data_IF_150663705195
#
_entry.id   IF_150663705195
#
_cell.length_a   1.000
_cell.length_b   1.000
_cell.length_c   1.000
_cell.angle_alpha   90.00
_cell.angle_beta   90.00
_cell.angle_gamma   90.00
#
_symmetry.space_group_name_H-M   'P 1'
#
loop_
_entity.id
_entity.type
_entity.pdbx_description
1 polymer ?
#
# COMPACT_ATOMS: atom_id res chain seq x y z
N UNK A 1 -8.37 -15.93 -18.85
CA UNK A 1 -7.56 -15.12 -18.07
C UNK A 1 -7.64 -15.29 -16.23
N UNK A 2 -6.83 -16.26 -15.86
CA UNK A 2 -6.56 -16.47 -14.43
C UNK A 2 -6.49 -15.36 -13.54
N UNK A 3 -7.67 -14.79 -12.83
CA UNK A 3 -7.51 -13.84 -12.06
C UNK A 3 -6.10 -14.33 -11.03
N UNK A 4 -5.11 -13.49 -10.77
CA UNK A 4 -3.83 -13.61 -9.92
C UNK A 4 -4.59 -12.98 -8.66
N UNK A 5 -4.74 -14.24 -7.78
CA UNK A 5 -5.63 -14.38 -6.03
C UNK A 5 -4.27 -13.89 -5.76
N UNK A 6 -4.60 -12.46 -5.49
CA UNK A 6 -3.22 -11.41 -4.42
C UNK A 6 -2.81 -12.55 -2.98
N UNK A 7 -1.41 -12.25 -3.05
CA UNK A 7 -1.09 -13.58 -2.01
C UNK A 7 -1.75 -12.84 -0.56
N UNK A 8 -2.25 -11.54 -0.43
CA UNK A 8 -3.41 -11.45 0.52
C UNK A 8 -4.48 -12.12 0.37
N UNK A 9 -5.06 -12.31 -0.54
CA UNK A 9 -6.48 -13.00 -0.62
C UNK A 9 -6.26 -14.69 0.01
N UNK A 10 -4.82 -14.73 -0.13
CA UNK A 10 -4.35 -16.12 0.38
C UNK A 10 -3.62 -16.04 1.74
N UNK A 11 -3.37 -15.26 2.40
CA UNK A 11 -3.27 -14.68 3.31
C UNK A 11 -4.30 -14.47 4.74
N UNK A 12 -5.37 -14.01 4.23
CA UNK A 12 -6.94 -13.60 4.93
C UNK A 12 -6.90 -12.34 5.70
N UNK A 13 -6.27 -11.57 5.45
CA UNK A 13 -6.10 -10.63 6.38
C UNK A 13 -6.37 -8.98 5.95
N UNK A 14 -6.95 -8.49 6.93
CA UNK A 14 -7.41 -6.86 6.41
C UNK A 14 -5.52 -6.17 5.54
N UNK A 15 -6.00 -5.59 4.44
CA UNK A 15 -4.72 -5.54 3.68
C UNK A 15 -3.35 -4.79 4.35
N UNK A 16 -3.62 -3.93 5.18
CA UNK A 16 -2.20 -3.31 6.10
C UNK A 16 -1.18 -4.37 6.90
N UNK A 17 -2.40 -5.95 7.74
CA UNK A 17 -1.53 -6.36 8.66
C UNK A 17 -1.35 -7.38 7.39
N UNK A 18 -1.40 -7.59 6.06
CA UNK A 18 -0.46 -8.72 5.14
C UNK A 18 0.91 -8.22 4.81
N UNK A 19 0.83 -6.04 4.82
CA UNK A 19 2.17 -6.16 4.51
C UNK A 19 3.09 -6.61 5.99
N UNK A 20 2.90 -6.41 7.04
CA UNK A 20 3.92 -6.56 7.95
C UNK A 20 4.17 -8.27 8.26
N UNK A 21 2.68 -8.89 7.93
CA UNK A 21 3.03 -10.05 8.23
C UNK A 21 4.09 -10.75 7.46
N UNK A 22 4.17 -9.92 5.94
CA UNK A 22 5.01 -10.34 4.68
C UNK A 22 6.54 -9.85 5.04
N UNK A 23 6.72 -9.08 6.03
CA UNK A 23 7.82 -8.49 5.72
C UNK A 23 8.47 -9.06 7.04
N UNK A 24 7.39 -9.91 8.14
CA UNK A 24 7.68 -10.68 9.22
C UNK A 24 8.50 -11.96 8.68
N UNK A 25 7.75 -12.28 7.50
CA UNK A 25 8.41 -14.01 6.93
C UNK A 25 9.34 -13.87 6.70
N UNK A 26 9.67 -12.76 5.83
CA UNK A 26 11.20 -12.34 4.50
C UNK A 26 11.91 -12.19 5.86
N UNK A 27 12.28 -11.16 7.16
CA UNK A 27 12.99 -11.19 8.01
C UNK A 27 13.08 -12.60 8.41
N UNK A 28 12.17 -13.35 9.22
CA UNK A 28 12.40 -14.21 10.22
C UNK A 28 13.11 -14.99 9.13
N UNK A 29 12.75 -15.18 7.90
CA UNK A 29 13.85 -16.10 6.78
C UNK A 29 15.06 -15.34 7.09
N UNK A 30 15.36 -14.22 6.85
CA UNK A 30 16.84 -13.66 6.91
C UNK A 30 17.35 -13.89 8.16
N UNK A 31 16.61 -13.83 9.18
CA UNK A 31 17.63 -14.01 10.30
C UNK A 31 17.99 -15.18 11.13
N UNK A 32 16.66 -16.14 11.00
CA UNK A 32 16.52 -17.83 10.92
C UNK A 32 17.82 -18.33 9.90
N UNK A 33 18.73 -18.06 8.81
CA UNK A 33 19.61 -17.86 8.22
C UNK A 33 20.33 -19.08 8.46
N UNK A 34 21.53 -18.55 9.96
CA UNK A 34 22.26 -19.71 10.37
C UNK A 34 21.98 -20.84 11.54
N UNK A 35 20.87 -20.44 11.76
CA UNK A 35 19.91 -21.91 12.61
C UNK A 35 18.79 -22.84 11.58
N UNK A 36 19.04 -22.52 10.46
CA UNK A 36 18.53 -23.73 9.51
C UNK A 36 17.14 -23.60 9.12
N UNK A 37 16.67 -22.48 9.65
CA UNK A 37 15.14 -22.02 9.54
C UNK A 37 14.88 -21.12 10.48
N UNK A 38 13.42 -20.26 10.38
CA UNK A 38 12.83 -19.60 11.05
C UNK A 38 11.44 -20.41 12.27
N UNK A 39 11.01 -20.14 12.91
CA UNK A 39 9.72 -20.92 13.91
C UNK A 39 8.73 -19.50 13.53
N UNK A 40 7.99 -19.86 14.24
CA UNK A 40 6.44 -19.71 14.24
C UNK A 40 6.42 -17.68 15.20
N UNK A 41 7.29 -18.24 16.37
CA UNK A 41 7.86 -17.26 17.49
C UNK A 41 8.35 -15.66 16.90
N UNK A 42 9.33 -16.66 15.77
CA UNK A 42 10.32 -15.52 15.22
C UNK A 42 9.66 -14.54 14.13
N UNK A 43 8.47 -14.94 13.19
CA UNK A 43 7.39 -14.07 12.95
C UNK A 43 6.52 -13.24 13.33
N UNK A 44 5.95 -14.24 14.36
CA UNK A 44 5.01 -13.06 15.75
C UNK A 44 6.32 -11.90 15.87
N UNK A 45 7.26 -11.82 16.53
CA UNK A 45 8.42 -11.26 17.28
C UNK A 45 8.47 -10.06 16.01
N UNK A 46 8.90 -10.31 14.75
CA UNK A 46 9.22 -9.61 13.62
C UNK A 46 7.86 -8.83 13.28
N UNK A 47 6.96 -9.52 13.02
CA UNK A 47 5.54 -8.69 12.80
C UNK A 47 5.24 -7.33 14.01
N UNK A 48 5.50 -7.94 15.38
CA UNK A 48 4.99 -6.99 16.69
C UNK A 48 6.29 -5.61 16.77
N UNK A 49 7.60 -5.83 16.24
CA UNK A 49 8.63 -5.35 15.82
C UNK A 49 8.12 -4.21 14.65
N UNK A 50 7.61 -4.65 13.87
CA UNK A 50 7.42 -3.74 12.66
C UNK A 50 6.12 -3.11 12.24
N UNK A 51 5.16 -3.49 13.25
CA UNK A 51 3.90 -2.59 13.92
C UNK A 51 4.46 -1.26 14.37
N UNK A 52 5.67 -2.30 15.81
CA UNK A 52 5.63 -1.04 16.58
C UNK A 52 6.44 0.37 15.73
N UNK A 53 6.68 0.07 14.77
CA UNK A 53 7.74 0.80 13.93
C UNK A 53 6.89 2.06 13.02
N UNK A 54 5.19 1.72 13.03
CA UNK A 54 4.24 2.65 12.28
C UNK A 54 3.37 2.96 12.87
N UNK A 55 3.39 2.21 14.22
CA UNK A 55 2.30 2.24 15.34
C UNK A 55 2.33 3.57 15.84
N UNK A 56 1.53 4.68 16.56
CA UNK A 56 1.34 6.12 16.60
C UNK A 56 1.44 6.14 18.24
N UNK A 57 0.63 5.07 18.68
CA UNK A 57 1.27 4.61 19.98
C UNK A 57 1.33 3.48 20.45
N UNK A 58 2.66 3.33 21.01
CA UNK A 58 2.71 2.10 21.66
C UNK A 58 2.16 1.38 22.82
N UNK A 59 1.81 2.16 23.75
CA UNK A 59 0.93 1.68 24.84
C UNK A 59 -0.65 1.24 24.83
N UNK A 60 -1.12 0.82 23.42
CA UNK A 60 -1.89 0.68 22.92
C UNK A 60 -2.06 -0.12 21.47
N UNK A 61 -1.72 -1.21 21.37
CA UNK A 61 -1.00 -1.73 19.79
C UNK A 61 -2.58 -2.36 19.42
N UNK A 62 -2.50 -1.56 18.29
CA UNK A 62 -3.94 -1.52 17.57
C UNK A 62 -3.67 -2.69 16.72
N UNK A 63 -2.63 -3.64 16.99
CA UNK A 63 -2.69 -4.91 15.95
C UNK A 63 -1.50 -6.10 16.64
N UNK A 64 -2.30 -6.85 16.72
CA UNK A 64 -1.72 -8.29 16.91
C UNK A 64 -1.66 -9.24 16.48
N UNK A 65 -1.08 -10.73 16.35
CA UNK A 65 -1.17 -11.37 15.88
C UNK A 65 -0.97 -12.75 16.74
N UNK A 66 -1.92 -13.70 16.77
CA UNK A 66 -1.73 -15.16 17.70
C UNK A 66 -0.87 -15.59 16.56
N UNK A 67 0.36 -16.39 17.48
CA UNK A 67 1.13 -17.45 17.18
C UNK A 67 0.48 -18.98 16.16
N UNK A 68 -1.07 -19.35 16.87
CA UNK A 68 -2.01 -19.98 15.59
C UNK A 68 -2.41 -19.23 14.47
N UNK A 69 -2.49 -17.80 14.18
CA UNK A 69 -2.29 -17.09 13.15
C UNK A 69 -1.62 -17.52 12.30
N UNK A 70 -0.20 -17.29 12.87
CA UNK A 70 1.17 -17.23 11.99
C UNK A 70 1.21 -18.78 11.72
N UNK A 71 1.34 -19.45 12.25
CA UNK A 71 1.06 -21.11 11.98
C UNK A 71 0.07 -21.23 10.88
N UNK A 72 -0.70 -21.62 11.25
CA UNK A 72 -1.95 -21.27 9.87
C UNK A 72 -1.56 -21.03 8.61
N UNK A 73 -1.10 -19.58 8.64
CA UNK A 73 0.00 -18.76 7.44
C UNK A 73 0.61 -19.77 6.80
N UNK A 74 1.98 -20.18 7.97
CA UNK A 74 2.56 -20.76 7.41
C UNK A 74 2.37 -22.37 6.85
N UNK A 75 1.41 -22.67 7.07
CA UNK A 75 0.65 -24.05 6.63
C UNK A 75 -0.17 -23.89 5.38
N UNK A 76 -0.55 -22.40 5.51
CA UNK A 76 -0.99 -22.61 3.76
C UNK A 76 0.09 -22.23 3.07
N UNK A 77 1.20 -21.44 3.11
CA UNK A 77 2.63 -21.22 2.61
C UNK A 77 3.12 -22.60 2.15
N UNK A 78 2.83 -24.05 3.48
CA UNK A 78 3.88 -25.11 2.72
C UNK A 78 2.96 -25.77 1.90
N UNK A 79 1.60 -25.84 1.87
CA UNK A 79 0.86 -26.66 1.05
C UNK A 79 0.53 -25.60 -0.23
N UNK A 80 1.03 -24.21 -0.26
CA UNK A 80 1.32 -23.75 -1.59
C UNK A 80 2.58 -24.32 -2.20
N UNK A 81 3.32 -25.05 -1.42
CA UNK A 81 4.86 -24.75 -2.20
C UNK A 81 6.08 -23.44 -2.12
N UNK A 82 4.94 -22.83 -1.39
CA UNK A 82 6.37 -21.42 -1.08
C UNK A 82 7.16 -21.73 0.09
N UNK A 83 6.69 -22.62 1.42
CA UNK A 83 7.87 -22.87 2.11
C UNK A 83 7.71 -24.13 2.18
N UNK A 84 9.17 -24.62 3.00
CA UNK A 84 9.51 -26.08 3.35
C UNK A 84 8.83 -26.44 5.14
N UNK A 85 8.82 -26.92 5.98
CA UNK A 85 8.95 -27.89 7.10
C UNK A 85 10.46 -28.08 7.59
N UNK A 86 11.64 -28.05 8.07
CA UNK A 86 12.56 -28.95 8.40
C UNK A 86 11.79 -29.93 9.08
N UNK A 87 12.29 -31.29 8.49
CA UNK A 87 11.81 -32.00 9.33
C UNK A 87 13.31 -32.37 10.22
N UNK A 88 13.61 -32.26 9.89
CA UNK A 88 15.62 -32.88 10.61
C UNK A 88 15.34 -32.79 12.25
N UNK A 89 16.20 -33.89 13.12
CA UNK A 89 16.46 -33.73 14.13
C UNK A 89 16.88 -32.51 14.69
N UNK A 90 16.50 -32.03 16.26
CA UNK A 90 17.01 -30.87 16.78
C UNK A 90 18.39 -31.12 16.78
N UNK A 91 18.58 -29.70 16.49
CA UNK A 91 20.60 -29.29 16.34
C UNK A 91 20.56 -28.99 17.97
N UNK A 92 21.54 -30.10 18.45
CA UNK A 92 22.02 -29.44 19.97
C UNK A 92 22.59 -28.00 19.40
N UNK A 93 22.01 -27.50 21.00
CA UNK A 93 22.16 -25.78 21.41
C UNK A 93 21.36 -25.29 20.39
N UNK A 94 20.45 -25.49 19.66
CA UNK A 94 19.41 -24.52 18.99
C UNK A 94 18.35 -24.86 20.06
N UNK A 95 17.04 -23.86 20.27
CA UNK A 95 15.60 -23.82 20.88
C UNK A 95 14.86 -24.78 20.08
N UNK A 96 14.34 -25.77 20.60
CA UNK A 96 13.06 -26.62 19.71
C UNK A 96 12.48 -25.72 19.27
N UNK A 97 11.17 -26.42 18.41
CA UNK A 97 10.49 -26.45 17.96
C UNK A 97 10.23 -26.12 16.54
N UNK A 98 9.39 -26.35 15.73
CA UNK A 98 9.21 -26.84 14.27
C UNK A 98 9.75 -25.27 13.64
N UNK A 99 10.81 -25.72 12.56
CA UNK A 99 11.40 -24.76 11.74
C UNK A 99 10.87 -24.74 10.10
N UNK A 100 10.33 -23.58 9.69
CA UNK A 100 10.23 -23.22 8.38
C UNK A 100 11.62 -22.65 7.54
N UNK A 101 11.60 -23.16 6.03
CA UNK A 101 12.41 -22.32 5.07
C UNK A 101 11.62 -21.63 3.96
N UNK A 102 11.33 -20.35 3.77
CA UNK A 102 11.02 -19.80 2.06
C UNK A 102 11.70 -20.61 0.95
N UNK A 103 10.50 -21.07 -0.06
CA UNK A 103 11.49 -21.50 -1.02
C UNK A 103 12.07 -20.46 -1.79
N UNK A 104 12.34 -20.94 -3.07
CA UNK A 104 12.79 -19.51 -4.01
C UNK A 104 11.73 -18.66 -4.60
N UNK A 105 10.40 -19.61 -4.85
CA UNK A 105 9.19 -18.80 -5.58
C UNK A 105 8.77 -18.37 -3.87
N UNK A 106 8.74 -18.76 -2.95
CA UNK A 106 8.13 -17.92 -1.72
C UNK A 106 8.41 -16.89 -1.55
N UNK A 107 10.17 -17.04 -1.81
CA UNK A 107 10.65 -15.61 -1.15
C UNK A 107 10.31 -14.18 -2.51
N UNK A 108 10.47 -14.74 -3.56
CA UNK A 108 9.82 -13.74 -4.69
C UNK A 108 8.53 -13.58 -4.38
N UNK A 109 7.40 -14.35 -4.37
CA UNK A 109 5.89 -13.86 -4.26
C UNK A 109 5.86 -12.79 -2.88
N UNK A 110 6.35 -13.28 -1.53
CA UNK A 110 6.49 -12.36 -0.72
C UNK A 110 7.05 -11.12 -1.08
N UNK A 111 8.22 -10.74 -1.88
CA UNK A 111 8.78 -9.61 -1.72
C UNK A 111 8.49 -9.07 -3.24
N UNK A 112 7.16 -9.99 -4.16
CA UNK A 112 6.70 -8.93 -5.37
C UNK A 112 5.48 -8.48 -4.05
N UNK A 113 4.91 -9.23 -3.46
CA UNK A 113 3.75 -8.77 -2.84
C UNK A 113 3.77 -7.75 -2.05
N UNK A 114 4.99 -7.17 -1.45
CA UNK A 114 5.04 -6.47 -0.37
C UNK A 114 5.41 -5.19 -1.38
N UNK A 115 6.12 -5.25 -2.62
CA UNK A 115 6.90 -4.30 -3.33
C UNK A 115 5.04 -3.67 -4.12
N UNK A 116 3.96 -4.32 -4.64
CA UNK A 116 3.15 -4.44 -5.24
C UNK A 116 1.82 -3.83 -4.84
N UNK A 117 1.89 -2.99 -4.03
CA UNK A 117 0.97 -1.97 -3.55
C UNK A 117 0.64 -0.99 -4.19
N UNK A 118 -0.51 -0.87 -4.72
CA UNK A 118 -1.37 -0.19 -5.32
C UNK A 118 -2.01 1.07 -4.12
N UNK A 119 -1.41 2.37 -4.21
CA UNK A 119 -2.02 3.82 -3.41
C UNK A 119 -1.60 2.85 -1.79
N UNK A 120 -0.64 2.59 -1.48
CA UNK A 120 -0.38 2.37 -0.19
C UNK A 120 -0.24 3.59 0.82
N UNK A 121 -1.17 3.88 1.82
CA UNK A 121 -0.88 4.80 2.91
C UNK A 121 0.67 5.76 3.22
N UNK A 122 1.18 6.66 3.18
CA UNK A 122 2.47 6.74 3.17
C UNK A 122 3.13 6.55 4.44
N UNK A 123 2.95 6.03 5.89
CA UNK A 123 3.66 5.08 6.77
C UNK A 123 3.85 3.67 6.31
N UNK A 124 2.80 3.40 5.42
CA UNK A 124 3.34 2.03 5.05
C UNK A 124 3.91 1.64 3.89
N UNK A 125 4.25 2.83 2.76
CA UNK A 125 5.38 2.88 2.02
C UNK A 125 6.85 3.53 2.37
N UNK A 126 6.87 4.30 3.59
CA UNK A 126 7.77 4.31 4.48
C UNK A 126 8.43 2.94 5.14
N UNK A 127 7.41 2.53 5.74
CA UNK A 127 7.69 1.02 6.12
C UNK A 127 8.53 0.12 5.16
N UNK A 128 7.94 0.00 3.85
CA UNK A 128 8.36 -1.13 3.20
C UNK A 128 10.20 -0.70 2.40
N UNK A 129 9.89 0.61 2.51
CA UNK A 129 11.21 1.51 1.57
C UNK A 129 12.26 1.06 3.23
N UNK A 130 12.09 1.29 4.35
CA UNK A 130 13.13 1.33 5.32
C UNK A 130 13.18 -0.37 5.39
N UNK A 131 11.97 -1.11 4.95
CA UNK A 131 12.57 -2.83 5.54
C UNK A 131 13.11 -3.05 4.44
N UNK A 132 13.23 -2.53 3.36
CA UNK A 132 14.09 -2.63 2.22
C UNK A 132 15.26 -1.90 2.04
N UNK A 133 15.47 -1.45 2.70
CA UNK A 133 16.30 -1.14 3.02
C UNK A 133 17.39 -1.34 3.96
N UNK A 134 16.98 -2.05 5.49
CA UNK A 134 17.84 -2.92 6.27
C UNK A 134 17.55 -4.12 6.44
N UNK A 135 16.81 -4.84 5.53
CA UNK A 135 16.34 -6.38 5.83
C UNK A 135 16.63 -7.13 4.20
N UNK A 136 16.78 -6.15 2.97
CA UNK A 136 17.08 -6.70 2.01
C UNK A 136 18.06 -8.03 1.76
N UNK A 137 19.27 -7.77 2.22
CA UNK A 137 20.15 -8.45 2.24
C UNK A 137 20.69 -9.88 3.29
N UNK A 138 20.12 -9.31 4.63
CA UNK A 138 19.35 -10.22 5.43
C UNK A 138 18.83 -11.47 4.72
N UNK A 139 17.46 -10.82 4.06
CA UNK A 139 16.36 -11.75 2.91
C UNK A 139 16.97 -12.43 2.03
N UNK A 140 17.84 -11.91 1.69
CA UNK A 140 19.31 -12.23 0.40
C UNK A 140 19.75 -13.75 1.09
N UNK A 141 20.21 -13.62 2.40
CA UNK A 141 21.55 -14.48 3.05
C UNK A 141 21.03 -15.34 3.20
N UNK A 142 21.69 -16.48 3.56
CA UNK A 142 21.10 -18.13 3.33
C UNK A 142 20.80 -18.59 4.65
N UNK A 143 19.86 -19.52 4.50
CA UNK A 143 19.81 -20.36 5.45
C UNK A 143 20.97 -21.92 5.37
N UNK A 144 22.27 -21.47 6.15
CA UNK A 144 22.99 -22.38 6.57
C UNK A 144 22.57 -23.66 6.90
N UNK A 145 22.97 -24.62 5.93
CA UNK A 145 23.08 -26.31 6.45
C UNK A 145 21.56 -27.06 5.60
N UNK A 146 20.39 -26.18 5.00
CA UNK A 146 19.21 -26.70 4.88
C UNK A 146 19.09 -26.22 3.62
N UNK A 147 19.04 -25.33 2.81
CA UNK A 147 18.32 -24.42 2.14
C UNK A 147 18.80 -24.56 0.69
N UNK A 148 18.63 -25.08 -0.44
CA UNK A 148 19.72 -25.08 -1.70
C UNK A 148 19.87 -23.36 -2.26
N UNK A 149 20.93 -23.07 -2.67
CA UNK A 149 21.33 -22.08 -3.63
C UNK A 149 20.09 -21.41 -4.38
N UNK A 150 20.19 -20.16 -4.06
CA UNK A 150 19.26 -19.03 -4.59
C UNK A 150 19.71 -19.02 -5.97
N UNK A 151 18.76 -19.69 -6.88
CA UNK A 151 19.18 -19.22 -8.40
C UNK A 151 19.31 -17.63 -8.75
N UNK A 152 20.21 -17.27 -9.54
CA UNK A 152 20.53 -16.11 -9.79
C UNK A 152 19.17 -15.38 -10.03
N UNK A 153 18.23 -15.99 -10.66
CA UNK A 153 17.25 -15.58 -10.94
C UNK A 153 16.26 -15.42 -9.99
N UNK A 154 15.89 -16.20 -8.60
CA UNK A 154 15.28 -15.45 -8.08
C UNK A 154 16.33 -14.28 -7.02
N UNK A 155 17.76 -14.42 -6.89
CA UNK A 155 17.83 -13.12 -6.26
C UNK A 155 18.03 -12.14 -6.75
N UNK A 156 18.23 -12.01 -8.30
CA UNK A 156 17.80 -10.70 -9.15
C UNK A 156 16.28 -10.32 -9.02
N UNK A 157 15.13 -11.06 -9.06
CA UNK A 157 13.59 -11.30 -8.54
C UNK A 157 13.24 -10.01 -7.24
N UNK A 158 14.33 -10.93 -6.29
CA UNK A 158 13.92 -10.59 -4.85
C UNK A 158 14.73 -8.60 -4.97
N UNK A 159 16.06 -9.13 -5.27
CA UNK A 159 16.87 -7.83 -5.43
C UNK A 159 15.97 -6.46 -6.03
N UNK A 160 15.14 -6.96 -7.18
CA UNK A 160 14.49 -5.84 -8.01
C UNK A 160 13.02 -5.38 -7.18
N UNK A 161 12.35 -6.44 -6.14
CA UNK A 161 11.35 -6.31 -5.78
C UNK A 161 11.52 -5.26 -4.45
N UNK A 162 12.39 -5.60 -3.40
CA UNK A 162 13.38 -5.10 -2.59
C UNK A 162 14.14 -3.95 -3.05
N UNK A 163 14.24 -3.44 -4.21
CA UNK A 163 14.70 -1.96 -4.51
C UNK A 163 14.23 -0.78 -3.66
N UNK A 164 15.28 -0.21 -2.69
CA UNK A 164 14.40 0.98 -1.95
C UNK A 164 14.84 1.99 -2.87
N UNK A 165 15.47 2.31 -3.91
CA UNK A 165 15.07 3.37 -4.63
C UNK A 165 13.57 3.49 -5.57
N UNK A 166 13.43 1.98 -6.29
CA UNK A 166 12.34 1.79 -6.98
C UNK A 166 10.92 1.96 -6.29
N UNK A 167 11.14 1.53 -5.02
CA UNK A 167 9.35 1.24 -4.01
C UNK A 167 9.20 2.89 -3.55
N UNK A 168 10.66 3.80 -3.51
CA UNK A 168 10.13 5.11 -3.22
C UNK A 168 9.84 5.84 -4.76
N UNK A 169 10.24 5.60 -5.84
CA UNK A 169 9.90 5.96 -6.53
C UNK A 169 8.70 5.76 -7.61
N UNK A 170 8.16 4.34 -7.30
CA UNK A 170 6.78 3.93 -7.22
C UNK A 170 5.41 4.48 -6.25
N UNK A 171 6.11 4.85 -5.62
CA UNK A 171 5.29 5.82 -4.47
C UNK A 171 5.10 6.90 -4.49
N UNK A 172 5.96 7.62 -5.19
CA UNK A 172 6.00 8.95 -5.44
C UNK A 172 4.73 9.11 -6.71
N UNK A 173 5.26 8.52 -7.98
CA UNK A 173 4.31 8.10 -9.01
C UNK A 173 2.80 8.28 -8.49
N UNK A 174 2.94 7.16 -7.72
CA UNK A 174 1.16 7.00 -6.99
C UNK A 174 1.03 8.42 -6.21
N UNK A 175 1.50 9.12 -5.51
CA UNK A 175 1.16 10.34 -4.73
C UNK A 175 1.15 11.68 -5.68
N UNK A 176 1.81 11.54 -6.50
CA UNK A 176 1.72 12.35 -7.97
C UNK A 176 0.38 12.66 -8.54
N UNK A 177 0.24 11.19 -9.13
CA UNK A 177 -1.01 10.57 -9.55
C UNK A 177 -2.01 11.26 -8.81
N UNK A 178 -2.44 11.05 -7.53
CA UNK A 178 -3.40 11.30 -6.52
C UNK A 178 -3.67 13.01 -6.74
N UNK A 179 -2.52 13.39 -6.38
CA UNK A 179 -2.17 14.89 -6.33
C UNK A 179 -2.65 15.85 -7.41
N UNK A 180 -2.45 14.97 -8.68
CA UNK A 180 -2.89 15.85 -9.69
C UNK A 180 -4.71 15.41 -9.69
N UNK A 181 -4.91 14.12 -9.59
CA UNK A 181 -6.54 14.18 -9.73
C UNK A 181 -7.34 14.96 -8.47
N UNK A 182 -6.91 15.15 -6.88
CA UNK A 182 -7.22 15.91 -6.60
C UNK A 182 -7.28 17.55 -6.84
N UNK A 183 -6.42 18.30 -7.69
CA UNK A 183 -6.14 19.06 -8.10
C UNK A 183 -6.90 19.37 -9.17
N UNK A 184 -7.13 18.63 -9.64
CA UNK A 184 -8.03 18.93 -11.01
C UNK A 184 -9.65 18.83 -10.14
N UNK A 185 -10.15 18.20 -9.44
CA UNK A 185 -11.32 18.00 -8.43
C UNK A 185 -11.56 19.61 -8.16
N UNK A 186 -10.29 19.95 -7.46
CA UNK A 186 -10.47 21.62 -6.59
C UNK A 186 -11.16 22.13 -7.94
N UNK A 187 -10.33 22.49 -8.97
CA UNK A 187 -10.23 23.69 -10.06
C UNK A 187 -11.55 23.27 -10.30
N UNK A 188 -11.86 22.23 -11.06
CA UNK A 188 -12.80 21.80 -11.56
C UNK A 188 -13.97 22.40 -10.87
N UNK A 189 -14.38 22.06 -9.59
CA UNK A 189 -15.48 22.31 -8.39
C UNK A 189 -15.66 23.71 -8.69
N UNK A 190 -14.70 24.14 -8.27
CA UNK A 190 -14.21 25.83 -8.11
C UNK A 190 -15.05 26.86 -9.19
N UNK A 191 -15.09 26.19 -10.46
CA UNK A 191 -14.81 26.25 -11.90
C UNK A 191 -16.63 26.14 -12.17
N UNK A 192 -16.95 24.94 -12.01
CA UNK A 192 -18.20 24.90 -12.24
C UNK A 192 -19.29 25.50 -10.96
N UNK A 193 -19.05 25.48 -10.03
CA UNK A 193 -19.62 26.14 -8.95
C UNK A 193 -19.96 27.76 -9.40
N UNK A 194 -19.03 28.34 -9.70
CA UNK A 194 -18.76 29.73 -10.42
C UNK A 194 -19.55 30.48 -11.57
N UNK A 195 -19.47 29.19 -12.45
CA UNK A 195 -20.01 28.82 -13.71
C UNK A 195 -21.74 28.84 -13.54
N UNK A 196 -22.09 28.40 -12.77
CA UNK A 196 -23.30 27.42 -11.99
C UNK A 196 -24.17 29.12 -11.57
N UNK A 197 -23.55 29.64 -10.54
CA UNK A 197 -23.54 30.75 -10.00
C UNK A 197 -24.01 32.25 -10.73
N UNK A 198 -23.03 32.21 -11.57
CA UNK A 198 -23.30 33.16 -13.10
C UNK A 198 -25.07 32.87 -13.73
N UNK A 199 -24.45 31.48 -14.37
CA UNK A 199 -25.88 31.45 -15.00
C UNK A 199 -27.02 31.77 -14.53
N UNK A 200 -27.31 31.02 -13.50
CA UNK A 200 -28.21 31.05 -12.24
C UNK A 200 -28.85 32.58 -12.38
N UNK A 201 -27.82 33.21 -11.52
CA UNK A 201 -28.11 34.71 -11.23
C UNK A 201 -28.94 35.77 -12.72
N UNK A 202 -28.31 34.75 -13.84
CA UNK A 202 -29.11 35.31 -15.04
C UNK A 202 -30.18 34.99 -15.01
N UNK A 203 -31.11 33.87 -14.19
CA UNK A 203 -32.46 33.25 -14.78
C UNK A 203 -32.25 32.09 -15.92
N UNK A 204 -30.90 31.80 -16.14
CA UNK A 204 -30.93 30.79 -17.09
C UNK A 204 -31.60 29.65 -16.85
N UNK A 205 -32.36 29.00 -17.43
CA UNK A 205 -33.20 27.77 -17.10
C UNK A 205 -32.04 26.94 -16.55
N UNK A 206 -32.58 26.16 -15.16
CA UNK A 206 -32.09 25.41 -14.30
C UNK A 206 -31.40 23.73 -15.39
N UNK A 207 -32.42 23.73 -16.69
CA UNK A 207 -31.88 22.08 -17.46
C UNK A 207 -31.05 22.72 -18.43
N UNK A 208 -30.80 24.05 -18.54
CA UNK A 208 -29.72 24.48 -19.22
C UNK A 208 -28.62 24.39 -18.43
N UNK A 209 -28.20 25.18 -17.70
CA UNK A 209 -26.78 24.81 -16.70
C UNK A 209 -26.69 23.61 -16.22
N UNK A 210 -27.45 22.66 -15.96
CA UNK A 210 -27.19 21.40 -15.58
C UNK A 210 -26.53 20.30 -16.73
N UNK A 211 -27.10 20.69 -18.39
CA UNK A 211 -26.50 20.21 -19.52
C UNK A 211 -25.37 21.00 -19.72
N UNK A 212 -24.89 21.87 -19.33
CA UNK A 212 -23.68 22.71 -19.36
C UNK A 212 -22.54 22.15 -18.38
N UNK A 213 -22.90 22.02 -17.17
CA UNK A 213 -22.18 21.25 -16.42
C UNK A 213 -21.42 19.93 -16.64
N UNK A 214 -22.83 19.48 -17.44
CA UNK A 214 -22.34 17.66 -18.02
C UNK A 214 -21.59 17.86 -18.79
N UNK A 215 -21.72 18.70 -20.05
CA UNK A 215 -20.78 18.87 -21.05
C UNK A 215 -19.33 19.27 -20.63
N UNK A 216 -19.41 20.19 -19.51
CA UNK A 216 -17.85 20.58 -18.99
C UNK A 216 -17.05 19.67 -18.66
N UNK A 217 -17.75 18.59 -17.87
CA UNK A 217 -17.09 17.69 -16.63
C UNK A 217 -16.83 16.50 -17.20
N UNK A 218 -15.80 15.43 -16.68
CA UNK A 218 -15.64 14.00 -16.79
C UNK A 218 -16.41 13.78 -15.13
N UNK A 219 -17.47 13.67 -15.09
CA UNK A 219 -18.61 12.99 -13.82
C UNK A 219 -17.75 11.55 -13.59
N UNK A 220 -17.02 10.82 -13.31
CA UNK A 220 -16.78 9.39 -13.01
C UNK A 220 -17.86 8.68 -12.84
N UNK A 221 -19.03 8.96 -12.40
CA UNK A 221 -20.06 7.77 -11.72
C UNK A 221 -21.33 8.12 -13.16
N UNK A 222 -20.73 8.80 -14.10
CA UNK A 222 -21.62 8.63 -15.27
C UNK A 222 -21.97 7.40 -15.81
N UNK A 223 -21.12 6.26 -15.76
CA UNK A 223 -21.33 4.86 -15.75
C UNK A 223 -22.69 4.08 -14.75
N UNK A 224 -22.77 5.16 -13.73
CA UNK A 224 -23.45 4.42 -12.48
C UNK A 224 -24.77 5.47 -13.24
N UNK A 225 -25.33 6.65 -13.31
CA UNK A 225 -25.96 7.57 -13.49
C UNK A 225 -25.27 9.00 -14.04
N UNK A 226 -26.06 9.70 -15.40
CA UNK A 226 -25.63 10.76 -15.61
C UNK A 226 -25.86 11.92 -14.63
N UNK A 227 -24.98 12.93 -14.96
CA UNK A 227 -24.39 13.53 -13.46
C UNK A 227 -26.03 14.89 -13.75
N UNK A 228 -26.73 14.79 -14.91
CA UNK A 228 -27.79 16.31 -14.67
C UNK A 228 -28.77 15.24 -14.47
N UNK A 229 -28.95 13.59 -15.09
CA UNK A 229 -30.45 13.32 -14.11
C UNK A 229 -30.34 13.04 -13.26
N UNK A 230 -28.90 12.98 -12.20
CA UNK A 230 -28.98 13.36 -10.64
C UNK A 230 -29.79 14.45 -10.63
N UNK A 231 -29.03 15.68 -10.46
CA UNK A 231 -29.66 16.90 -10.31
C UNK A 231 -30.74 17.82 -10.73
N UNK A 232 -30.96 17.05 -11.86
CA UNK A 232 -32.42 17.42 -12.09
C UNK A 232 -34.04 17.03 -11.25
N UNK A 233 -32.99 15.27 -10.59
CA UNK A 233 -34.15 14.35 -9.86
C UNK A 233 -34.22 15.38 -8.18
N UNK A 234 -32.69 15.82 -8.03
CA UNK A 234 -33.30 16.84 -6.54
C UNK A 234 -34.36 17.31 -6.27
N UNK A 235 -34.86 17.72 -5.34
CA UNK A 235 -35.30 18.69 -4.34
C UNK A 235 -34.94 19.98 -4.88
N UNK A 236 -36.14 21.01 -5.11
CA UNK A 236 -35.50 22.59 -5.73
C UNK A 236 -34.59 23.48 -4.85
N UNK A 237 -34.35 22.97 -3.77
CA UNK A 237 -34.20 23.50 -2.18
C UNK A 237 -32.35 23.20 -2.47
N UNK A 238 -32.11 21.81 -2.67
CA UNK A 238 -30.95 20.99 -2.88
C UNK A 238 -30.29 20.99 -4.08
N UNK A 239 -31.18 20.98 -5.21
CA UNK A 239 -30.68 21.16 -6.68
C UNK A 239 -29.96 22.94 -6.86
N UNK A 240 -30.94 23.51 -6.40
CA UNK A 240 -30.27 25.22 -5.82
C UNK A 240 -28.66 25.19 -4.89
N UNK A 241 -28.96 24.50 -4.09
CA UNK A 241 -27.27 24.48 -3.28
C UNK A 241 -26.71 23.63 -4.19
N UNK A 242 -26.52 22.39 -4.58
CA UNK A 242 -25.96 21.71 -5.31
C UNK A 242 -25.28 22.81 -6.45
N UNK A 243 -25.98 23.17 -7.38
CA UNK A 243 -25.80 24.18 -8.40
C UNK A 243 -25.12 25.42 -8.05
N UNK A 244 -25.11 25.72 -6.57
CA UNK A 244 -24.48 27.12 -6.71
C UNK A 244 -23.39 27.28 -5.29
N UNK A 245 -23.18 25.94 -4.82
CA UNK A 245 -22.45 25.83 -3.21
C UNK A 245 -21.67 24.80 -3.00
N UNK A 246 -22.63 23.98 -3.35
CA UNK A 246 -22.24 22.62 -3.16
C UNK A 246 -21.12 21.75 -3.65
N UNK A 247 -21.16 22.22 -5.07
CA UNK A 247 -19.69 21.72 -5.75
C UNK A 247 -18.19 22.29 -5.01
N UNK A 248 -18.47 23.76 -5.09
CA UNK A 248 -17.43 24.71 -4.30
C UNK A 248 -17.11 24.16 -2.92
N UNK A 249 -17.83 23.76 -1.97
CA UNK A 249 -17.96 23.38 -0.30
C UNK A 249 -17.06 22.32 -0.49
N UNK A 250 -17.62 21.15 -1.30
CA UNK A 250 -16.65 19.70 -1.49
C UNK A 250 -14.82 20.15 -1.81
N UNK A 251 -14.50 20.82 -2.64
CA UNK A 251 -13.55 21.19 -3.45
C UNK A 251 -12.58 22.05 -2.17
N UNK A 252 -13.54 23.12 -1.24
CA UNK A 252 -12.31 23.78 -0.22
C UNK A 252 -12.42 22.86 1.09
N UNK A 253 -13.32 22.53 1.44
CA UNK A 253 -13.98 21.25 2.71
C UNK A 253 -13.14 19.69 2.51
N UNK A 254 -13.04 19.28 1.08
CA UNK A 254 -12.66 17.63 0.93
C UNK A 254 -11.64 17.72 0.64
N UNK A 255 -11.33 18.17 -0.79
CA UNK A 255 -11.01 17.95 -1.99
C UNK A 255 -9.25 19.10 -1.69
N UNK A 256 -9.14 19.90 -1.49
CA UNK A 256 -8.11 21.02 -0.95
C UNK A 256 -7.25 20.27 0.27
N UNK A 257 -8.01 20.41 1.16
CA UNK A 257 -6.71 19.75 2.79
C UNK A 257 -6.56 18.02 1.82
N UNK A 258 -6.92 17.43 1.08
CA UNK A 258 -6.45 16.40 0.69
C UNK A 258 -5.80 16.90 -0.45
N UNK A 259 -5.66 17.64 -1.22
CA UNK A 259 -4.29 17.97 -1.94
C UNK A 259 -3.62 18.44 -1.13
N UNK A 260 -3.27 19.31 -0.13
CA UNK A 260 -2.87 19.91 0.89
C UNK A 260 -1.83 18.71 1.30
N UNK A 261 -2.44 17.80 1.89
CA UNK A 261 -2.28 16.11 2.74
C UNK A 261 -0.75 15.55 1.34
N UNK A 262 -1.62 15.35 0.01
CA UNK A 262 -0.98 14.88 -0.89
C UNK A 262 0.48 15.20 -1.34
N UNK A 263 0.46 16.74 -1.34
CA UNK A 263 1.81 17.61 -1.58
C UNK A 263 2.86 17.35 -0.61
N UNK A 264 1.95 17.19 0.45
CA UNK A 264 3.05 17.02 2.08
C UNK A 264 3.61 15.98 1.85
N UNK A 265 3.05 14.55 1.53
CA UNK A 265 3.59 13.22 1.40
C UNK A 265 4.44 13.16 0.47
N UNK A 266 3.49 13.93 -0.81
CA UNK A 266 4.59 13.47 -2.12
C UNK A 266 6.08 14.22 -1.74
N UNK A 267 6.54 15.11 -0.86
CA UNK A 267 7.23 15.95 -0.74
C UNK A 267 8.10 15.18 0.30
N UNK A 268 8.05 14.53 1.31
CA UNK A 268 8.52 13.69 1.91
C UNK A 268 9.57 12.56 0.92
N UNK A 269 8.16 12.23 0.60
CA UNK A 269 9.24 10.19 -0.21
C UNK A 269 10.18 11.26 -1.30
N UNK A 270 10.27 12.69 -1.82
CA UNK A 270 11.43 12.87 -2.29
C UNK A 270 12.36 13.46 -1.80
N UNK A 271 12.53 13.84 -0.71
CA UNK A 271 13.25 14.01 0.63
C UNK A 271 14.01 12.33 0.94
N UNK A 272 13.10 11.77 1.13
CA UNK A 272 13.52 9.95 1.22
C UNK A 272 14.16 9.65 0.01
N UNK A 273 13.86 9.70 -1.56
CA UNK A 273 14.78 9.29 -2.52
C UNK A 273 15.90 10.48 -2.46
N UNK A 274 16.31 11.30 -2.20
CA UNK A 274 17.32 12.09 -1.94
C UNK A 274 18.19 11.47 -1.17
N UNK A 275 17.68 10.95 0.27
CA UNK A 275 18.72 10.10 1.21
C UNK A 275 19.20 9.32 0.26
N UNK A 276 18.23 8.11 0.17
CA UNK A 276 18.57 6.91 -0.64
C UNK A 276 19.55 6.79 -2.04
N UNK A 277 19.48 8.02 -2.96
CA UNK A 277 20.74 8.47 -3.85
C UNK A 277 21.68 8.94 -3.24
N UNK A 278 23.12 7.64 -3.57
CA UNK A 278 24.60 8.55 -3.16
C UNK A 278 25.01 9.35 -3.84
N UNK A 279 25.68 10.35 -2.90
CA UNK A 279 26.15 11.31 -3.57
C UNK A 279 25.54 12.98 -3.62
N UNK A 280 23.90 12.74 -3.85
CA UNK A 280 23.09 14.06 -3.33
C UNK A 280 23.20 14.67 -2.06
N UNK A 281 24.19 15.18 -1.64
CA UNK A 281 24.24 16.20 -0.49
C UNK A 281 22.62 17.24 -0.40
N UNK A 282 22.28 17.15 0.80
CA UNK A 282 21.17 17.90 1.18
C UNK A 282 21.83 19.60 1.19
N UNK A 283 21.11 19.84 -0.27
CA UNK A 283 21.55 21.58 -0.28
C UNK A 283 20.12 22.01 0.51
#
# INVERSE_FOLDING_TARGET
>A
MARNSTLTARLGYIDTQATFVQAALLAAHGAGARAGGFRVSDVRFYFLLFTNWVEHDVTRPSQDIDLTQVRRTLERLVRGGHAEASTSAPVKGLPRGRRYVLTGEGLCSLAEGLAGRERAPLEEALFVVCFAASYRDAVLSRVEGRARALSPAVRRRVERALDPLRLVKEAQRTSAAVLADLEERVEAGLRYEEQSRKAMARAEPVADVVRALEAAGSYQLHRVRPLGEVLLALPEDLRQFELTEGMGLRSRLLFAPLAERARAEHAVLARLEARLTPGKAPG
#
